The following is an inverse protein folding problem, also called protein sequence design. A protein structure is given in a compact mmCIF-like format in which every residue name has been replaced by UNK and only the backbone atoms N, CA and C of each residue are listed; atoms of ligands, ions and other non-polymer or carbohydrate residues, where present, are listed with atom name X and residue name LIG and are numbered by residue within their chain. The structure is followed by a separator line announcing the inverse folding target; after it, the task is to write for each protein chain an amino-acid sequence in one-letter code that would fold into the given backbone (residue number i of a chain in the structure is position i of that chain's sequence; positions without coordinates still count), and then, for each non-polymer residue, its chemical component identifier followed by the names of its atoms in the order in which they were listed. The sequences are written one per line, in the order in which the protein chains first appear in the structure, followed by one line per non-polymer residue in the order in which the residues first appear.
data_IF_092627049388
#
_entry.id   IF_092627049388
#
_cell.length_a   1.000
_cell.length_b   1.000
_cell.length_c   1.000
_cell.angle_alpha   90.00
_cell.angle_beta   90.00
_cell.angle_gamma   90.00
#
_symmetry.space_group_name_H-M   'P 1'
#
loop_
_entity.id
_entity.type
_entity.pdbx_description
1 polymer ?
#
# COMPACT_ATOMS: atom_id res chain seq x y z
N UNK A 1 3.92 2.72 2.39
CA UNK A 1 5.48 3.38 2.34
C UNK A 1 5.16 3.92 0.98
N UNK A 2 4.99 5.87 1.16
CA UNK A 2 5.65 6.54 -0.18
C UNK A 2 7.25 6.56 -0.09
N UNK A 3 7.61 5.98 -1.10
CA UNK A 3 9.53 6.11 -1.74
C UNK A 3 9.79 7.62 -1.91
N UNK A 4 8.82 8.43 -2.56
CA UNK A 4 9.26 9.77 -2.97
C UNK A 4 9.37 10.58 -1.91
N UNK A 5 8.60 10.38 -0.84
CA UNK A 5 8.45 11.06 0.00
C UNK A 5 8.97 10.65 1.21
N UNK A 6 9.68 9.32 1.06
CA UNK A 6 10.23 8.51 2.22
C UNK A 6 9.08 8.56 3.76
N UNK A 7 8.03 8.52 2.95
CA UNK A 7 6.80 8.80 4.62
C UNK A 7 6.34 7.44 4.48
N UNK A 8 6.13 7.30 5.84
CA UNK A 8 4.44 6.14 6.18
C UNK A 8 3.00 6.73 6.09
N UNK A 9 2.35 6.13 5.90
CA UNK A 9 1.03 6.98 5.61
C UNK A 9 0.57 5.58 6.62
N UNK A 10 -0.93 5.82 7.03
CA UNK A 10 -1.83 5.50 7.46
C UNK A 10 -3.45 5.50 6.62
N UNK A 11 -3.71 4.44 5.86
CA UNK A 11 -4.66 4.05 4.93
C UNK A 11 -6.02 3.05 5.73
N UNK A 12 -7.19 3.04 5.99
CA UNK A 12 -8.01 2.81 6.23
C UNK A 12 -8.95 2.85 5.11
N UNK A 13 -9.37 2.20 4.50
CA UNK A 13 -9.82 1.71 3.28
C UNK A 13 -11.64 1.51 3.94
N UNK A 14 -11.84 1.45 4.82
CA UNK A 14 -13.45 2.01 5.38
C UNK A 14 -13.65 3.33 5.52
N UNK A 15 -12.58 4.20 5.51
CA UNK A 15 -13.39 5.68 5.49
C UNK A 15 -13.30 6.06 3.99
N UNK A 16 -14.28 6.96 4.52
CA UNK A 16 -15.63 6.97 3.38
C UNK A 16 -14.45 8.43 2.30
N UNK A 17 -13.53 9.56 2.88
CA UNK A 17 -12.89 10.09 2.66
C UNK A 17 -12.02 9.37 1.43
N UNK A 18 -11.12 8.32 1.93
CA UNK A 18 -10.36 7.42 1.57
C UNK A 18 -10.12 6.88 0.12
N UNK A 19 -11.39 5.93 -0.13
CA UNK A 19 -11.85 5.32 -1.49
C UNK A 19 -12.98 5.50 -1.73
N UNK A 20 -13.65 5.57 -2.83
CA UNK A 20 -15.07 5.57 -3.86
C UNK A 20 -15.69 4.11 -3.11
N UNK A 21 -16.85 3.88 -2.73
CA UNK A 21 -17.93 2.97 -1.89
C UNK A 21 -17.69 1.66 -3.15
N UNK A 22 -17.27 1.95 -4.63
CA UNK A 22 -17.56 0.82 -5.25
C UNK A 22 -16.10 0.21 -5.65
N UNK A 23 -14.74 1.09 -4.40
CA UNK A 23 -13.12 0.66 -4.75
C UNK A 23 -13.11 0.02 -3.18
N UNK A 24 -13.84 0.05 -2.28
CA UNK A 24 -13.70 -0.02 -0.88
C UNK A 24 -13.38 -1.69 -1.04
N UNK A 25 -14.19 -2.53 -1.40
CA UNK A 25 -14.37 -3.48 -1.39
C UNK A 25 -13.11 -4.83 -1.86
N UNK A 26 -12.42 -4.02 -2.93
CA UNK A 26 -11.14 -4.50 -3.91
C UNK A 26 -10.07 -3.91 -2.43
N UNK A 27 -9.97 -3.07 -2.10
CA UNK A 27 -9.06 -2.25 -1.08
C UNK A 27 -9.41 -3.11 0.67
N UNK A 28 -10.45 -3.70 0.82
CA UNK A 28 -10.11 -4.48 1.98
C UNK A 28 -10.13 -6.19 2.46
N UNK A 29 -10.16 -6.63 0.69
CA UNK A 29 -9.99 -7.56 0.67
C UNK A 29 -9.16 -8.26 -0.19
N UNK A 30 -8.09 -7.25 -1.08
CA UNK A 30 -6.72 -7.14 -1.84
C UNK A 30 -5.92 -6.75 -2.01
N UNK A 31 -5.08 -6.86 -0.89
CA UNK A 31 -3.73 -6.45 -0.43
C UNK A 31 -2.49 -7.48 -0.65
N UNK A 32 -3.24 -8.72 -1.43
CA UNK A 32 -2.07 -9.90 -1.81
C UNK A 32 -1.52 -10.77 -0.72
N UNK A 33 -0.97 -9.82 0.74
CA UNK A 33 -0.11 -10.44 1.71
C UNK A 33 0.01 -10.23 2.74
N UNK A 34 -2.00 -9.95 3.36
CA UNK A 34 -2.19 -9.60 4.79
C UNK A 34 -3.20 -10.91 5.16
N UNK A 35 -3.02 -11.68 5.27
CA UNK A 35 -4.04 -12.93 5.28
C UNK A 35 -3.63 -13.84 6.17
N UNK A 36 -4.50 -14.31 6.97
CA UNK A 36 -4.36 -16.01 7.65
C UNK A 36 -5.16 -16.65 7.63
N UNK A 37 -5.32 -17.90 6.51
CA UNK A 37 -6.03 -18.77 6.00
C UNK A 37 -6.00 -20.21 6.39
N UNK A 38 -6.97 -20.88 6.99
CA UNK A 38 -6.50 -22.69 7.21
C UNK A 38 -6.48 -22.75 5.37
N UNK A 39 -5.48 -24.01 5.52
CA UNK A 39 -5.23 -25.27 4.06
C UNK A 39 -6.64 -25.28 3.63
N UNK A 40 -7.90 -25.76 4.53
CA UNK A 40 -9.17 -26.42 4.17
C UNK A 40 -10.03 -25.26 3.50
N UNK A 41 -9.49 -23.55 4.10
CA UNK A 41 -10.26 -22.70 3.23
C UNK A 41 -9.73 -22.24 1.59
N UNK A 42 -8.72 -22.29 1.36
CA UNK A 42 -7.70 -22.24 0.52
C UNK A 42 -8.34 -23.90 -0.09
N UNK A 43 -8.37 -24.56 0.09
CA UNK A 43 -8.72 -26.43 -0.81
C UNK A 43 -10.39 -26.10 -0.81
N UNK A 44 -10.97 -25.06 -0.26
CA UNK A 44 -12.26 -25.01 -0.64
C UNK A 44 -12.49 -24.00 -1.79
N UNK A 45 -12.17 -22.54 -2.05
CA UNK A 45 -11.68 -22.05 -3.20
C UNK A 45 -10.47 -21.41 -3.17
N UNK A 46 -9.76 -21.79 -3.72
CA UNK A 46 -8.21 -21.63 -4.17
C UNK A 46 -8.16 -19.92 -4.67
N UNK A 47 -7.11 -19.21 -4.76
CA UNK A 47 -7.06 -18.34 -6.04
C UNK A 47 -6.95 -18.65 -6.90
N UNK A 48 -7.90 -17.98 -7.69
CA UNK A 48 -8.37 -18.08 -9.63
C UNK A 48 -7.02 -17.68 -9.71
N UNK A 49 -6.91 -18.08 -10.63
CA UNK A 49 -6.00 -18.33 -11.86
C UNK A 49 -6.58 -17.04 -12.71
N UNK A 50 -5.93 -15.71 -12.68
CA UNK A 50 -6.20 -14.67 -13.32
C UNK A 50 -5.28 -13.55 -12.91
N UNK A 51 -5.33 -12.81 -14.20
CA UNK A 51 -4.09 -11.48 -14.30
C UNK A 51 -3.86 -10.55 -13.26
N UNK A 52 -5.05 -10.64 -12.85
CA UNK A 52 -5.40 -9.73 -11.97
C UNK A 52 -6.33 -9.65 -10.41
N UNK A 53 -6.45 -8.85 -9.41
CA UNK A 53 -6.59 -9.22 -8.13
C UNK A 53 -7.60 -10.32 -7.86
N UNK A 54 -6.38 -11.69 -7.83
CA UNK A 54 -6.22 -12.81 -7.82
C UNK A 54 -6.68 -12.92 -5.99
N UNK A 55 -6.64 -11.78 -5.33
CA UNK A 55 -6.88 -11.95 -3.80
C UNK A 55 -8.38 -11.30 -3.36
N UNK A 56 -8.51 -10.17 -4.24
CA UNK A 56 -10.15 -10.13 -3.90
C UNK A 56 -11.43 -11.56 -4.32
N UNK A 57 -10.66 -11.99 -5.55
CA UNK A 57 -11.49 -12.94 -6.08
C UNK A 57 -11.09 -14.16 -4.82
N UNK A 58 -10.06 -14.79 -4.36
CA UNK A 58 -10.05 -15.40 -3.07
C UNK A 58 -11.30 -15.26 -2.25
N UNK A 59 -11.25 -14.23 -1.69
CA UNK A 59 -12.05 -14.05 -0.25
C UNK A 59 -13.60 -13.76 -0.79
N UNK A 60 -13.58 -13.37 -2.55
CA UNK A 60 -15.02 -13.26 -2.62
C UNK A 60 -15.44 -14.78 -2.77
N UNK A 61 -14.78 -15.52 -3.40
CA UNK A 61 -15.08 -17.01 -3.01
C UNK A 61 -14.93 -17.50 -2.25
N UNK A 62 -14.65 -17.24 -1.00
CA UNK A 62 -14.49 -18.01 0.68
C UNK A 62 -16.08 -17.60 1.17
N UNK A 63 -16.47 -16.19 0.72
CA UNK A 63 -17.77 -15.64 1.01
C UNK A 63 -18.55 -16.48 0.22
N UNK A 64 -18.57 -17.04 -0.64
CA UNK A 64 -19.59 -17.71 -1.61
C UNK A 64 -19.96 -19.03 -1.48
N UNK A 65 -19.02 -19.74 -0.37
CA UNK A 65 -19.11 -20.80 -0.25
C UNK A 65 -19.33 -20.72 1.35
N UNK A 66 -19.80 -19.33 2.04
CA UNK A 66 -20.37 -19.46 3.29
C UNK A 66 -19.17 -19.65 4.20
N UNK A 67 -17.99 -19.48 4.21
CA UNK A 67 -17.01 -19.58 4.79
C UNK A 67 -16.52 -17.85 5.20
N UNK A 68 -16.20 -18.01 6.61
CA UNK A 68 -16.47 -16.70 7.40
C UNK A 68 -14.95 -16.05 7.11
N UNK A 69 -15.24 -14.50 6.69
CA UNK A 69 -14.06 -13.49 6.53
C UNK A 69 -13.96 -12.59 7.69
N UNK A 70 -12.85 -12.89 8.17
CA UNK A 70 -13.16 -11.22 9.77
C UNK A 70 -11.71 -10.52 9.67
N UNK A 71 -12.24 -9.27 9.27
CA UNK A 71 -11.09 -8.11 9.32
C UNK A 71 -10.43 -7.67 10.62
N UNK A 72 -9.45 -8.17 10.25
CA UNK A 72 -8.70 -7.75 12.33
C UNK A 72 -8.73 -6.69 12.38
N UNK A 73 -9.45 -5.69 12.61
CA UNK A 73 -8.94 -4.11 13.84
C UNK A 73 -8.22 -4.81 14.90
N UNK A 74 -6.95 -3.90 14.34
CA UNK A 74 -5.72 -3.53 14.92
C UNK A 74 -5.78 -3.03 16.16
N UNK A 75 -5.64 -2.98 17.28
CA UNK A 75 -4.71 -1.47 18.34
C UNK A 75 -4.12 -0.55 17.21
N UNK A 76 -4.06 0.30 18.28
CA UNK A 76 -3.69 1.81 17.11
C UNK A 76 -2.33 1.72 17.21
N UNK A 77 -1.73 0.97 18.03
CA UNK A 77 -0.29 0.92 19.05
C UNK A 77 1.10 -0.35 17.40
N UNK A 78 -0.04 -1.09 17.27
CA UNK A 78 0.66 -2.10 16.41
C UNK A 78 0.33 -2.27 14.90
N UNK A 79 1.81 -2.54 14.30
CA UNK A 79 1.00 -2.66 12.77
C UNK A 79 2.13 -3.95 12.62
N UNK A 80 0.49 -4.65 11.64
CA UNK A 80 1.54 -6.43 11.23
C UNK A 80 1.97 -6.17 9.71
N UNK A 81 1.18 -5.49 8.93
CA UNK A 81 1.88 -5.16 7.31
C UNK A 81 2.16 -3.33 6.81
N UNK A 82 3.50 -3.38 5.90
CA UNK A 82 3.40 -2.17 5.67
C UNK A 82 3.87 -2.54 4.28
N UNK A 83 3.09 -2.18 3.70
CA UNK A 83 2.99 -2.07 1.51
C UNK A 83 3.48 -1.04 1.14
N UNK A 84 4.61 -0.99 0.03
CA UNK A 84 5.28 -0.02 -0.43
C UNK A 84 4.21 0.01 -1.53
N UNK A 85 3.83 1.50 -2.06
CA UNK A 85 3.05 2.01 -3.21
C UNK A 85 3.75 2.43 -4.02
N UNK A 86 4.02 2.18 -5.28
CA UNK A 86 4.50 2.35 -6.39
C UNK A 86 3.79 3.64 -7.40
N UNK A 87 3.46 4.99 -7.01
CA UNK A 87 2.43 5.62 -7.98
C UNK A 87 2.52 5.11 -9.79
N UNK A 88 3.09 4.81 -10.31
CA UNK A 88 3.41 4.05 -11.62
C UNK A 88 3.28 2.91 -11.37
N UNK A 89 2.42 2.15 -10.44
CA UNK A 89 2.06 1.03 -10.79
C UNK A 89 0.60 0.99 -11.36
N UNK A 90 -0.55 -0.04 -11.95
CA UNK A 90 -1.61 0.01 -12.07
C UNK A 90 -2.90 -0.20 -10.82
N UNK A 91 -2.44 -0.01 -9.86
CA UNK A 91 -2.78 -0.28 -8.58
C UNK A 91 -2.61 1.51 -8.18
N UNK A 92 -1.69 2.41 -8.19
CA UNK A 92 -0.93 3.73 -7.82
C UNK A 92 -1.50 5.10 -8.54
N UNK A 93 -2.13 4.24 -9.76
CA UNK A 93 -3.09 5.99 -10.28
C UNK A 93 -3.83 6.36 -9.31
N UNK A 94 -4.58 5.71 -8.23
CA UNK A 94 -5.39 6.08 -7.39
C UNK A 94 -4.52 7.38 -6.17
N UNK A 95 -3.51 6.84 -5.67
CA UNK A 95 -2.95 7.93 -4.73
C UNK A 95 -1.75 8.99 -6.23
N UNK A 96 -2.14 8.48 -7.29
CA UNK A 96 -1.44 10.27 -7.74
C UNK A 96 -2.03 11.08 -8.13
N UNK A 97 -3.67 10.46 -8.63
CA UNK A 97 -4.98 11.33 -8.76
C UNK A 97 -6.00 11.70 -7.56
N UNK A 98 -5.31 12.30 -6.53
CA UNK A 98 -5.49 13.19 -5.65
C UNK A 98 -5.21 12.82 -3.71
N UNK A 99 -4.35 11.77 -3.93
CA UNK A 99 -4.34 10.94 -2.41
C UNK A 99 -5.13 10.98 -1.70
N UNK A 100 -6.09 10.10 -1.66
CA UNK A 100 -7.16 9.58 -0.89
C UNK A 100 -6.27 8.95 0.35
N UNK A 101 -6.74 8.86 1.12
CA UNK A 101 -6.07 8.10 2.67
C UNK A 101 -4.61 8.19 3.06
N UNK A 102 -4.07 8.85 1.52
CA UNK A 102 -2.46 8.67 2.26
C UNK A 102 -2.34 9.98 2.28
N UNK A 103 -2.79 11.12 2.66
CA UNK A 103 -2.67 12.61 2.90
C UNK A 103 -2.08 12.58 4.58
N UNK A 104 -2.56 11.80 5.17
CA UNK A 104 -2.04 11.55 6.66
C UNK A 104 -0.67 10.82 6.90
N UNK A 105 0.67 11.88 6.82
CA UNK A 105 1.87 11.26 7.06
C UNK A 105 1.78 10.18 8.47
N UNK A 106 2.02 9.71 8.73
CA UNK A 106 2.41 8.76 10.55
C UNK A 106 3.52 8.91 10.76
N UNK A 107 4.30 8.50 12.02
CA UNK A 107 5.56 8.54 12.26
C UNK A 107 5.70 7.25 11.92
N UNK A 108 7.66 7.02 11.74
CA UNK A 108 7.74 5.48 11.14
C UNK A 108 7.50 5.39 12.39
N UNK A 109 7.45 3.75 12.00
CA UNK A 109 7.19 2.89 13.00
C UNK A 109 8.43 2.04 13.56
N UNK A 110 8.55 2.30 14.95
CA UNK A 110 10.08 2.05 15.56
C UNK A 110 10.55 0.88 15.11
N UNK A 111 10.30 -0.03 14.81
CA UNK A 111 10.38 -1.43 14.21
C UNK A 111 10.94 -1.07 12.63
N UNK A 112 10.89 0.29 12.04
CA UNK A 112 11.46 0.62 10.39
C UNK A 112 12.40 1.12 10.20
N UNK A 113 13.01 1.94 11.75
CA UNK A 113 13.96 2.54 11.85
C UNK A 113 15.31 2.56 11.29
N UNK A 114 15.81 1.35 11.64
CA UNK A 114 16.57 0.69 10.96
C UNK A 114 16.54 0.78 9.33
N UNK A 115 15.94 0.25 9.13
CA UNK A 115 15.37 -0.34 7.87
C UNK A 115 15.55 1.26 7.00
N UNK A 116 14.85 1.84 7.62
CA UNK A 116 14.75 3.82 7.10
C UNK A 116 15.92 4.16 6.80
N UNK A 117 16.95 4.39 7.93
CA UNK A 117 18.25 4.93 7.74
C UNK A 117 19.26 4.11 6.58
N UNK A 118 19.15 2.85 6.52
CA UNK A 118 19.50 2.31 5.12
C UNK A 118 18.68 2.38 4.03
N UNK A 119 17.83 2.42 4.01
CA UNK A 119 17.25 2.92 2.89
C UNK A 119 17.36 4.02 2.19
N UNK A 120 17.18 5.13 3.50
CA UNK A 120 17.27 6.40 2.80
C UNK A 120 18.62 6.91 2.59
N UNK A 121 19.79 6.18 2.85
CA UNK A 121 21.14 6.32 2.11
C UNK A 121 21.57 5.43 0.93
N UNK A 122 20.49 4.47 0.95
CA UNK A 122 21.05 3.68 -0.67
C UNK A 122 19.74 4.51 -1.92
N UNK A 123 19.01 5.17 -0.98
CA UNK A 123 17.85 5.57 -2.07
C UNK A 123 18.09 7.35 -2.67
N UNK A 124 19.02 8.13 -1.41
CA UNK A 124 20.13 9.32 -1.48
C UNK A 124 21.42 8.76 -2.75
N UNK A 125 21.30 7.82 -2.27
CA UNK A 125 22.64 7.27 -3.11
C UNK A 125 22.55 7.31 -4.88
N UNK A 126 21.21 6.48 -5.02
CA UNK A 126 20.64 6.13 -6.26
C UNK A 126 20.64 7.61 -7.18
N UNK A 127 19.55 7.91 -6.22
CA UNK A 127 18.91 9.50 -6.81
C UNK A 127 19.67 10.28 -7.05
N UNK A 128 21.23 10.50 -6.29
CA UNK A 128 22.52 11.37 -6.88
C UNK A 128 23.14 10.55 -8.27
N UNK A 129 23.51 8.79 -7.81
CA UNK A 129 24.03 8.77 -9.20
C UNK A 129 22.96 8.54 -10.66
N UNK A 130 21.62 9.26 -10.22
CA UNK A 130 20.77 8.56 -11.10
C UNK A 130 20.39 10.49 -11.58
N UNK A 131 20.60 11.71 -11.01
CA UNK A 131 20.45 12.85 -11.21
C UNK A 131 19.23 13.14 -10.82
N UNK A 132 18.16 12.10 -10.43
CA UNK A 132 16.95 12.90 -9.94
C UNK A 132 16.42 13.81 -8.66
N UNK A 133 17.70 13.88 -7.90
CA UNK A 133 17.51 14.87 -6.49
C UNK A 133 18.09 16.14 -6.88
N UNK A 134 19.32 16.16 -8.65
CA UNK A 134 19.96 17.60 -8.40
C UNK A 134 18.64 18.47 -9.56
N UNK A 135 17.58 18.68 -9.10
CA UNK A 135 16.30 19.93 -9.49
C UNK A 135 16.67 20.94 -8.07
N UNK A 136 17.65 21.33 -7.97
CA UNK A 136 17.62 22.70 -7.31
C UNK A 136 18.67 23.73 -7.95
N UNK A 137 18.31 24.70 -8.88
CA UNK A 137 18.56 26.19 -9.31
C UNK A 137 19.01 25.90 -10.98
N UNK A 138 18.35 25.98 -11.36
CA UNK A 138 18.10 27.28 -12.76
C UNK A 138 17.52 28.35 -12.22
N UNK A 139 18.32 29.19 -12.18
CA UNK A 139 17.79 30.55 -12.25
C UNK A 139 17.41 31.53 -13.72
N UNK A 140 16.39 31.19 -13.55
CA UNK A 140 15.73 32.29 -14.66
C UNK A 140 16.74 33.24 -15.28
N UNK A 141 16.87 33.27 -16.35
CA UNK A 141 17.72 34.77 -16.89
C UNK A 141 16.94 35.68 -17.05
N UNK A 142 17.02 36.87 -15.92
CA UNK A 142 16.55 37.88 -16.71
C UNK A 142 17.50 38.78 -17.75
N UNK A 143 16.68 38.83 -18.79
CA UNK A 143 17.58 39.89 -19.80
C UNK A 143 16.81 39.75 -21.24
#
# INVERSE_FOLDING_TARGET
FDLHKMAFHYMNPLMRECLPLREQPAALYGWGFSYVFTRRAWEMSPFPDVHFAEDAGFVEGLLACGIPVSLLNKPEDRTLVAHTVHPSSTTGGEVSVGQRGLNNPVETPIEFDEFYQKMASSVRSKANTRGVFNQGTASRPGG
#
